data_IF_884547882824
#
_entry.id   IF_884547882824
#
_cell.length_a   1.000
_cell.length_b   1.000
_cell.length_c   1.000
_cell.angle_alpha   90.00
_cell.angle_beta   90.00
_cell.angle_gamma   90.00
#
_symmetry.space_group_name_H-M   'P 1'
#
loop_
_entity.id
_entity.type
_entity.pdbx_description
1 polymer ?
#
# COMPACT_ATOMS: atom_id res chain seq x y z
N UNK A 1 50.05 17.72 -32.01
CA UNK A 1 49.81 16.36 -31.35
C UNK A 1 48.88 16.07 -29.92
N UNK A 2 47.84 16.43 -30.38
CA UNK A 2 46.31 16.52 -29.55
C UNK A 2 46.57 15.40 -29.08
N UNK A 3 46.39 15.10 -27.61
CA UNK A 3 45.89 14.18 -26.62
C UNK A 3 45.44 14.50 -25.38
N UNK A 4 44.07 15.07 -25.76
CA UNK A 4 42.91 15.64 -24.97
C UNK A 4 43.09 14.89 -23.45
N UNK A 5 42.96 15.41 -21.92
CA UNK A 5 42.81 14.71 -21.11
C UNK A 5 41.18 13.39 -20.83
N UNK A 6 41.55 12.70 -20.11
CA UNK A 6 40.18 12.34 -19.89
C UNK A 6 39.12 13.04 -19.26
N UNK A 7 37.88 12.84 -20.21
CA UNK A 7 36.69 13.65 -19.84
C UNK A 7 36.31 12.63 -18.42
N UNK A 8 36.19 14.20 -17.68
CA UNK A 8 34.86 13.39 -16.31
C UNK A 8 34.10 13.20 -16.72
N UNK A 9 33.18 12.15 -16.42
CA UNK A 9 31.88 11.56 -16.33
C UNK A 9 31.09 12.63 -15.83
N UNK A 10 29.71 13.28 -16.27
CA UNK A 10 28.80 14.11 -15.44
C UNK A 10 28.20 13.17 -14.51
N UNK A 11 28.15 14.24 -13.34
CA UNK A 11 27.28 13.41 -12.68
C UNK A 11 26.32 12.42 -12.68
N UNK A 12 25.75 11.41 -12.27
CA UNK A 12 24.89 10.25 -12.33
C UNK A 12 23.83 11.47 -12.33
N UNK A 13 23.27 11.12 -13.33
CA UNK A 13 21.44 11.98 -12.68
C UNK A 13 20.66 10.99 -11.87
N UNK A 14 20.49 11.30 -10.83
CA UNK A 14 20.13 10.86 -9.78
C UNK A 14 19.07 9.77 -10.36
N UNK A 15 18.93 8.50 -10.03
CA UNK A 15 17.68 7.74 -10.10
C UNK A 15 16.67 8.07 -9.63
N UNK A 16 15.11 8.17 -10.65
CA UNK A 16 13.69 8.65 -9.62
C UNK A 16 13.86 7.55 -8.61
N UNK A 17 13.16 8.81 -7.12
CA UNK A 17 13.14 8.50 -6.12
C UNK A 17 11.83 7.21 -6.25
N UNK A 18 12.15 6.10 -6.54
CA UNK A 18 11.00 4.95 -6.19
C UNK A 18 10.06 4.99 -5.20
N UNK A 19 9.39 5.21 -5.29
CA UNK A 19 8.09 5.19 -4.14
C UNK A 19 8.58 5.22 -2.71
N UNK A 20 8.50 6.79 -1.68
CA UNK A 20 8.42 6.89 -0.52
C UNK A 20 7.16 5.80 0.12
N UNK A 21 8.62 5.01 1.00
CA UNK A 21 7.98 3.98 1.71
C UNK A 21 6.93 4.52 2.61
N UNK A 22 5.31 4.40 2.80
CA UNK A 22 4.55 4.72 3.06
C UNK A 22 4.43 3.94 4.72
N UNK A 23 4.03 4.63 5.77
CA UNK A 23 3.61 4.59 7.05
C UNK A 23 2.13 3.98 7.13
N UNK A 24 1.88 3.17 7.84
CA UNK A 24 0.38 2.64 8.49
C UNK A 24 -0.49 3.74 8.76
N UNK A 25 0.02 5.15 9.06
CA UNK A 25 -0.57 6.26 9.08
C UNK A 25 -1.31 7.25 8.02
N UNK A 26 0.14 7.27 6.89
CA UNK A 26 0.18 7.88 5.69
C UNK A 26 -0.84 7.37 5.09
N UNK A 27 -0.49 6.06 4.56
CA UNK A 27 -1.58 5.15 4.03
C UNK A 27 -2.76 5.04 4.20
N UNK A 28 -2.85 5.19 5.41
CA UNK A 28 -4.57 5.53 6.31
C UNK A 28 -5.24 7.07 5.90
N UNK A 29 -4.37 7.99 5.70
CA UNK A 29 -4.76 9.18 5.67
C UNK A 29 -4.77 9.57 3.87
N UNK A 30 -4.02 8.77 3.40
CA UNK A 30 -4.67 8.86 2.06
C UNK A 30 -5.98 8.39 1.32
N UNK A 31 -6.16 7.17 2.07
CA UNK A 31 -7.46 6.15 1.69
C UNK A 31 -8.65 7.08 2.36
N UNK A 32 -8.60 7.74 3.39
CA UNK A 32 -9.31 8.73 3.55
C UNK A 32 -9.73 9.80 3.00
N UNK A 33 -8.53 10.22 2.06
CA UNK A 33 -8.52 11.26 1.24
C UNK A 33 -9.14 11.20 0.06
N UNK A 34 -9.04 9.86 -0.90
CA UNK A 34 -9.09 9.09 -1.71
C UNK A 34 -10.98 9.17 -1.57
N UNK A 35 -10.93 8.45 -0.24
CA UNK A 35 -12.50 8.40 -0.31
C UNK A 35 -13.61 9.52 0.07
N UNK A 36 -13.09 10.55 0.39
CA UNK A 36 -13.78 11.87 0.68
C UNK A 36 -13.51 12.72 -0.12
N UNK A 37 -12.88 12.78 -1.28
CA UNK A 37 -12.87 13.29 -2.92
C UNK A 37 -13.68 12.39 -3.57
N UNK A 38 -13.82 11.00 -3.24
CA UNK A 38 -14.61 10.57 -4.62
C UNK A 38 -13.62 10.38 -5.86
N UNK A 39 -12.56 10.08 -5.55
CA UNK A 39 -11.42 9.66 -6.87
C UNK A 39 -11.79 9.18 -7.63
N UNK A 40 -11.80 9.60 -8.96
CA UNK A 40 -11.95 8.12 -10.02
C UNK A 40 -11.06 7.34 -10.20
N UNK A 41 -11.61 6.12 -10.79
CA UNK A 41 -10.68 5.35 -10.66
C UNK A 41 -9.70 4.79 -9.45
N UNK A 42 -10.22 5.04 -8.04
CA UNK A 42 -9.37 4.52 -6.98
C UNK A 42 -10.06 3.47 -6.72
N UNK A 43 -9.32 2.52 -6.28
CA UNK A 43 -9.76 0.70 -5.81
C UNK A 43 -10.18 1.32 -4.48
N UNK A 44 -10.20 1.86 -3.46
CA UNK A 44 -10.78 1.96 -2.15
C UNK A 44 -11.91 2.54 -2.10
N UNK A 45 -12.23 3.37 -3.63
CA UNK A 45 -14.04 4.36 -3.57
C UNK A 45 -14.26 3.10 -4.25
N UNK A 46 -14.13 2.59 -5.03
CA UNK A 46 -14.66 1.43 -5.78
C UNK A 46 -14.97 0.34 -4.99
N UNK A 47 -14.05 -0.12 -3.73
CA UNK A 47 -14.24 -1.00 -2.56
C UNK A 47 -15.32 -0.64 -1.71
N UNK A 48 -15.59 0.86 -1.25
CA UNK A 48 -16.44 1.18 -0.41
C UNK A 48 -17.84 1.08 -1.22
N UNK A 49 -17.80 1.55 -2.42
CA UNK A 49 -19.27 1.35 -3.13
C UNK A 49 -19.90 0.16 -3.34
N UNK A 50 -18.54 -0.61 -3.13
CA UNK A 50 -19.17 -2.16 -2.73
C UNK A 50 -19.55 -3.08 -1.73
N UNK A 51 -19.67 -1.74 -0.62
CA UNK A 51 -19.55 -2.00 0.51
C UNK A 51 -19.60 -3.11 1.73
N UNK A 52 -19.35 -3.10 3.08
CA UNK A 52 -18.87 -4.05 3.70
C UNK A 52 -18.21 -5.36 3.91
N UNK A 53 -19.57 -6.27 3.25
CA UNK A 53 -19.24 -7.20 2.70
C UNK A 53 -18.39 -8.14 1.67
N UNK A 54 -18.25 -6.51 0.55
CA UNK A 54 -17.30 -7.35 -0.64
C UNK A 54 -16.11 -6.74 0.05
N UNK A 55 -16.00 -5.99 1.10
CA UNK A 55 -14.75 -5.79 1.74
C UNK A 55 -14.01 -6.79 2.83
N UNK A 56 -15.21 -7.66 3.32
CA UNK A 56 -14.50 -8.14 4.26
C UNK A 56 -14.07 -9.70 3.75
N UNK A 57 -15.05 -10.05 2.67
CA UNK A 57 -14.28 -10.76 1.59
C UNK A 57 -13.14 -10.82 0.97
N UNK A 58 -12.57 -9.71 0.99
CA UNK A 58 -10.94 -9.43 0.37
C UNK A 58 -10.28 -9.62 1.71
N UNK A 59 -10.73 -9.05 2.88
CA UNK A 59 -9.60 -8.77 4.11
C UNK A 59 -9.61 -10.25 4.41
N UNK A 60 -10.65 -11.55 4.05
CA UNK A 60 -10.57 -13.42 3.86
C UNK A 60 -9.05 -13.72 3.09
N UNK A 61 -9.83 -13.26 1.73
CA UNK A 61 -9.00 -13.37 0.80
C UNK A 61 -7.28 -13.56 1.31
N UNK A 62 -7.21 -12.45 1.44
CA UNK A 62 -5.98 -11.50 1.62
C UNK A 62 -5.23 -12.63 2.56
N UNK A 63 -5.76 -12.63 3.72
CA UNK A 63 -5.42 -13.28 4.78
C UNK A 63 -5.03 -14.85 4.71
N UNK A 64 -5.84 -15.45 3.89
CA UNK A 64 -5.27 -16.70 3.27
C UNK A 64 -3.67 -16.63 2.49
N UNK A 65 -4.03 -15.77 1.52
CA UNK A 65 -2.81 -15.71 0.91
C UNK A 65 -1.34 -15.07 1.67
N UNK A 66 -1.57 -14.45 2.43
CA UNK A 66 -0.60 -14.07 3.17
C UNK A 66 -0.31 -15.31 4.48
N UNK A 67 -1.03 -16.25 4.54
CA UNK A 67 -0.32 -17.40 5.08
C UNK A 67 0.08 -18.30 4.25
N UNK A 68 -0.97 -18.54 2.87
CA UNK A 68 -0.12 -19.37 1.76
C UNK A 68 1.68 -19.01 1.91
N UNK A 69 1.66 -17.50 1.33
CA UNK A 69 2.58 -17.09 1.32
C UNK A 69 3.96 -16.99 1.79
N UNK A 70 3.17 -17.09 3.64
CA UNK A 70 4.52 -17.03 4.44
C UNK A 70 5.37 -18.79 4.57
N UNK A 71 4.24 -20.08 4.46
CA UNK A 71 4.34 -20.84 4.05
C UNK A 71 5.08 -21.70 3.02
N UNK A 72 5.01 -20.98 1.88
CA UNK A 72 5.68 -22.19 0.87
C UNK A 72 6.20 -20.98 -0.38
N UNK A 73 5.62 -19.93 0.28
CA UNK A 73 6.62 -18.51 -1.05
C UNK A 73 7.81 -17.83 -0.25
N UNK A 74 8.45 -16.92 -1.09
CA UNK A 74 9.65 -15.98 -0.96
C UNK A 74 9.16 -15.17 0.77
N UNK A 75 10.11 -14.55 1.10
CA UNK A 75 9.74 -13.25 2.27
C UNK A 75 9.33 -12.45 1.28
N UNK A 76 9.94 -11.83 0.18
CA UNK A 76 9.00 -11.10 -0.69
C UNK A 76 7.70 -10.96 -0.99
N UNK A 77 7.23 -12.34 -1.58
CA UNK A 77 5.99 -12.60 -1.75
C UNK A 77 5.07 -12.30 -0.31
N UNK A 78 5.62 -12.56 0.68
CA UNK A 78 5.02 -12.66 2.32
C UNK A 78 4.31 -11.45 2.05
N UNK A 79 5.19 -10.20 2.13
CA UNK A 79 5.32 -8.87 2.70
C UNK A 79 4.41 -8.76 1.62
N UNK A 80 4.31 -8.85 0.44
CA UNK A 80 3.57 -8.19 -0.88
C UNK A 80 2.36 -8.72 -0.39
N UNK A 81 1.97 -9.87 0.13
CA UNK A 81 0.44 -10.62 0.64
C UNK A 81 -0.15 -9.73 1.90
N UNK A 82 0.87 -9.03 2.72
CA UNK A 82 1.09 -8.83 4.22
C UNK A 82 0.39 -7.15 3.68
N UNK A 83 0.83 -6.42 2.90
CA UNK A 83 0.47 -5.31 2.45
C UNK A 83 -0.61 -4.96 2.05
N UNK A 84 -1.19 -6.12 1.26
CA UNK A 84 -2.40 -5.79 0.49
C UNK A 84 -3.36 -6.52 1.98
N UNK A 85 -3.30 -7.30 2.92
CA UNK A 85 -4.21 -7.34 3.89
C UNK A 85 -4.33 -6.22 4.95
N UNK A 86 -2.87 -5.62 5.23
CA UNK A 86 -2.65 -4.36 5.99
C UNK A 86 -3.61 -2.96 5.10
N UNK A 87 -3.48 -3.46 3.64
CA UNK A 87 -3.96 -2.51 2.81
C UNK A 87 -6.27 -2.68 3.26
N UNK A 88 -6.63 -4.03 2.82
CA UNK A 88 -8.26 -3.92 3.14
C UNK A 88 -8.25 -3.93 3.75
N UNK A 89 -7.73 -3.71 5.23
CA UNK A 89 -8.24 -3.96 6.71
C UNK A 89 -8.24 -2.20 6.86
N UNK A 90 -7.43 -1.55 6.48
CA UNK A 90 -7.99 -0.21 6.37
C UNK A 90 -9.00 0.12 5.60
N UNK A 91 -9.20 -0.29 4.38
CA UNK A 91 -10.49 -0.40 3.80
C UNK A 91 -11.74 -0.52 4.65
N UNK A 92 -11.83 -1.35 5.02
CA UNK A 92 -12.89 -2.15 6.35
C UNK A 92 -13.21 -1.13 7.31
N UNK A 93 -11.84 -0.22 7.82
CA UNK A 93 -12.00 0.75 9.01
C UNK A 93 -12.75 1.70 8.18
N UNK A 94 -12.29 2.04 6.92
CA UNK A 94 -13.38 3.39 6.50
C UNK A 94 -14.49 2.98 6.07
N UNK A 95 -14.93 1.62 5.99
CA UNK A 95 -16.64 1.30 5.71
C UNK A 95 -17.21 1.28 6.98
N UNK A 96 -16.48 1.16 8.06
CA UNK A 96 -16.95 0.68 9.29
C UNK A 96 -17.02 1.96 10.14
N UNK A 97 -16.79 3.21 9.46
CA UNK A 97 -16.44 4.44 10.01
C UNK A 97 -15.74 4.37 11.56
N UNK A 98 -14.33 3.58 11.29
CA UNK A 98 -13.49 3.55 12.29
C UNK A 98 -12.28 4.60 12.17
N UNK A 99 -11.67 5.12 13.14
CA UNK A 99 -10.26 5.86 13.00
C UNK A 99 -9.17 4.70 13.26
N UNK A 100 -7.99 5.15 13.22
CA UNK A 100 -7.00 4.51 13.70
C UNK A 100 -6.58 4.01 15.12
N UNK A 101 -7.14 5.63 16.19
CA UNK A 101 -7.28 5.83 17.19
C UNK A 101 -8.11 4.57 18.23
N UNK A 102 -9.31 4.19 17.71
CA UNK A 102 -10.12 2.81 17.92
C UNK A 102 -9.63 1.98 17.59
N UNK A 103 -8.63 1.52 16.85
CA UNK A 103 -7.84 0.24 16.30
C UNK A 103 -6.66 0.03 17.23
N UNK A 104 -5.96 1.00 17.26
CA UNK A 104 -4.33 1.35 18.52
C UNK A 104 -4.89 0.81 20.11
N UNK A 105 -5.99 1.47 20.12
CA UNK A 105 -6.33 1.84 21.84
C UNK A 105 -6.46 -0.42 22.16
N UNK A 106 -6.63 -1.12 21.05
CA UNK A 106 -6.29 -2.33 21.49
C UNK A 106 -5.16 -3.05 21.43
N UNK A 107 -4.13 -2.03 20.97
CA UNK A 107 -2.89 -2.92 20.63
C UNK A 107 -2.05 -2.37 22.26
#
# INVERSE_FOLDING_TARGET
>A
MDRCGPGADPPGAGLPQSGTVKTFEELFAELQAKAAAGTPGSSTVAALERGVHAIGKKVVEEAAEAWMAAEHETPDRAAEEISQLLYQAQVLMLATGLELKDVYRHL
#
